data_IF_117334725210
#
_entry.id   IF_117334725210
#
_cell.length_a   1.000
_cell.length_b   1.000
_cell.length_c   1.000
_cell.angle_alpha   90.00
_cell.angle_beta   90.00
_cell.angle_gamma   90.00
#
_symmetry.space_group_name_H-M   'P 1'
#
loop_
_entity.id
_entity.type
_entity.pdbx_description
1 polymer ?
#
# COMPACT_ATOMS: atom_id res chain seq x y z
N UNK A 1 -10.22 -7.34 0.67
CA UNK A 1 -9.31 -6.31 0.69
C UNK A 1 -10.30 -5.24 1.49
N UNK A 2 -9.24 -4.71 2.65
CA UNK A 2 -9.45 -3.76 3.81
C UNK A 2 -9.93 -2.57 3.35
N UNK A 3 -8.55 -2.08 3.13
CA UNK A 3 -8.46 -0.73 2.59
C UNK A 3 -7.71 -0.34 1.06
N UNK A 4 -8.31 0.78 0.46
CA UNK A 4 -8.05 1.42 -1.00
C UNK A 4 -7.25 2.97 -0.78
N UNK A 5 -6.53 3.30 -1.46
CA UNK A 5 -6.16 4.91 -1.40
C UNK A 5 -5.39 4.91 -2.81
N UNK A 6 -5.75 5.75 -3.78
CA UNK A 6 -5.18 6.51 -5.00
C UNK A 6 -4.14 7.28 -4.42
N UNK A 7 -3.03 7.48 -5.27
CA UNK A 7 -1.64 8.12 -5.03
C UNK A 7 -2.18 9.47 -5.74
N UNK A 8 -1.27 10.30 -5.34
CA UNK A 8 -1.93 12.00 -5.40
C UNK A 8 -2.20 12.51 -7.29
N UNK A 9 -1.56 11.76 -7.74
CA UNK A 9 -1.82 11.05 -9.42
C UNK A 9 -2.93 10.54 -9.57
N UNK A 10 -3.62 10.09 -8.95
CA UNK A 10 -4.73 9.06 -9.62
C UNK A 10 -3.86 7.57 -10.37
N UNK A 11 -2.63 7.72 -10.37
CA UNK A 11 -1.87 6.36 -11.09
C UNK A 11 -1.77 5.27 -10.27
N UNK A 12 -1.49 5.43 -9.55
CA UNK A 12 -1.57 4.59 -8.83
C UNK A 12 -2.12 3.46 -7.29
N UNK A 13 -3.01 2.82 -7.52
CA UNK A 13 -3.39 2.20 -6.59
C UNK A 13 -2.84 1.39 -5.52
N UNK A 14 -3.23 1.64 -3.89
CA UNK A 14 -3.08 1.06 -3.35
C UNK A 14 -3.69 0.41 -2.46
N UNK A 15 -3.44 -1.01 -2.23
CA UNK A 15 -4.35 -2.47 -1.51
C UNK A 15 -3.88 -2.72 -0.43
N UNK A 16 -4.83 -3.67 0.20
CA UNK A 16 -4.81 -4.01 1.41
C UNK A 16 -5.30 -5.16 1.44
N UNK A 17 -4.62 -6.72 1.81
CA UNK A 17 -5.34 -7.83 2.22
C UNK A 17 -5.45 -7.97 3.41
N UNK A 18 -7.15 -8.61 3.48
CA UNK A 18 -7.50 -9.15 4.73
C UNK A 18 -6.99 -10.27 6.00
N UNK A 19 -6.43 -11.42 4.94
CA UNK A 19 -5.84 -12.66 5.57
C UNK A 19 -4.36 -12.39 5.52
N UNK A 20 -3.92 -13.44 6.64
CA UNK A 20 -3.06 -13.34 6.68
C UNK A 20 -1.92 -13.70 5.87
N UNK A 21 -0.73 -13.45 5.52
CA UNK A 21 0.10 -12.50 6.02
C UNK A 21 -0.35 -10.91 5.59
N UNK A 22 -1.43 -10.10 5.84
CA UNK A 22 -1.90 -8.64 5.72
C UNK A 22 -0.53 -8.16 4.91
N UNK A 23 -0.97 -8.48 3.57
CA UNK A 23 -0.04 -7.77 2.49
C UNK A 23 -0.95 -6.67 1.85
N UNK A 24 0.69 -5.86 1.78
CA UNK A 24 -0.06 -4.81 0.92
C UNK A 24 0.15 -4.89 -0.36
N UNK A 25 -0.40 -4.17 -1.48
CA UNK A 25 0.10 -4.28 -3.10
C UNK A 25 -0.27 -2.52 -3.66
N UNK A 26 0.69 -2.14 -4.36
CA UNK A 26 0.49 -0.97 -5.13
C UNK A 26 0.84 -1.66 -6.76
N UNK A 27 -0.47 -0.66 -7.27
CA UNK A 27 -1.18 -1.15 -8.72
C UNK A 27 -0.95 -0.07 -8.99
N UNK A 28 -0.95 -0.31 -10.85
CA UNK A 28 -0.75 0.20 -11.76
C UNK A 28 -2.31 0.00 -12.67
N UNK A 29 -3.32 0.49 -11.95
CA UNK A 29 -5.02 -0.05 -11.51
C UNK A 29 -5.39 0.06 -13.14
N UNK A 30 -4.92 1.10 -14.21
CA UNK A 30 -5.41 1.33 -15.21
C UNK A 30 -5.00 -0.06 -16.28
N UNK A 31 -3.84 -0.20 -15.66
CA UNK A 31 -2.95 -1.39 -17.06
C UNK A 31 -3.11 -2.97 -16.30
N UNK A 32 -4.47 -3.04 -14.73
CA UNK A 32 -3.79 -4.48 -14.72
C UNK A 32 -2.58 -4.46 -13.47
N UNK A 33 -2.12 -3.92 -13.65
CA UNK A 33 0.20 -4.20 -13.61
C UNK A 33 -0.21 -4.41 -11.92
N UNK A 34 0.48 -5.21 -11.37
CA UNK A 34 1.20 -5.34 -9.78
C UNK A 34 2.27 -4.67 -10.05
N UNK A 35 2.48 -3.74 -9.33
CA UNK A 35 4.14 -2.88 -9.51
C UNK A 35 4.85 -3.58 -8.32
N UNK A 36 4.56 -3.53 -7.19
CA UNK A 36 5.37 -3.97 -5.71
C UNK A 36 3.54 -4.61 -5.12
N UNK A 37 4.22 -5.53 -3.88
CA UNK A 37 3.49 -6.52 -3.34
C UNK A 37 4.75 -6.65 -2.01
N UNK A 38 4.16 -6.78 -0.83
CA UNK A 38 4.88 -7.32 0.28
C UNK A 38 3.99 -7.68 1.66
N UNK A 39 5.03 -8.01 2.29
CA UNK A 39 4.30 -8.74 3.81
C UNK A 39 4.14 -6.80 4.62
N UNK A 40 3.46 -6.40 4.88
CA UNK A 40 3.42 -5.32 5.61
C UNK A 40 3.59 -5.67 7.36
N UNK A 41 2.71 -6.41 7.59
CA UNK A 41 2.65 -6.79 9.22
C UNK A 41 2.28 -7.93 9.44
N UNK A 42 2.55 -8.47 10.62
CA UNK A 42 2.03 -10.23 11.02
C UNK A 42 0.73 -9.94 11.98
N UNK A 43 0.24 -8.60 12.05
CA UNK A 43 -0.76 -8.02 12.96
C UNK A 43 -1.52 -7.35 11.93
N UNK A 44 -3.45 -7.33 12.05
CA UNK A 44 -4.36 -6.74 10.87
C UNK A 44 -3.73 -5.01 10.81
N UNK A 45 -3.93 -4.71 9.81
CA UNK A 45 -3.58 -4.08 9.36
C UNK A 45 -5.03 -3.11 8.28
N UNK A 46 -5.71 -2.24 9.08
CA UNK A 46 -6.84 -1.23 9.03
C UNK A 46 -6.97 -0.09 8.09
N UNK A 47 -5.90 0.53 7.85
CA UNK A 47 -5.30 1.60 6.99
C UNK A 47 -4.51 1.69 5.84
N UNK A 48 -4.28 2.11 4.79
CA UNK A 48 -3.19 2.24 4.35
C UNK A 48 -3.66 3.54 3.33
N UNK A 49 -2.73 5.03 3.34
CA UNK A 49 -3.18 5.97 2.29
C UNK A 49 -1.67 6.58 2.13
N UNK A 50 -1.92 6.88 0.94
CA UNK A 50 -0.84 7.42 0.09
C UNK A 50 -1.04 9.12 0.55
N UNK A 51 0.64 9.41 0.79
CA UNK A 51 0.62 11.09 1.13
C UNK A 51 0.20 11.90 -0.03
N UNK A 52 -0.87 12.96 0.41
CA UNK A 52 -0.96 13.74 -0.62
C UNK A 52 -0.68 14.65 -1.65
N UNK A 53 0.53 14.48 -1.64
CA UNK A 53 1.65 15.53 -2.45
C UNK A 53 2.59 14.55 -2.91
N UNK A 54 2.87 13.29 -2.55
CA UNK A 54 3.53 12.28 -3.43
C UNK A 54 2.91 10.90 -3.39
N UNK A 55 3.49 10.08 -4.66
CA UNK A 55 3.04 8.71 -5.71
C UNK A 55 3.81 7.91 -5.09
N UNK A 56 4.98 8.32 -4.44
CA UNK A 56 6.11 6.71 -3.69
C UNK A 56 5.76 6.65 -2.38
N UNK A 57 5.34 7.82 -2.09
CA UNK A 57 4.98 7.76 -0.13
C UNK A 57 4.07 7.64 0.41
N UNK A 58 3.72 6.39 0.93
CA UNK A 58 2.55 6.07 1.71
C UNK A 58 3.01 5.32 3.29
N UNK A 59 1.73 5.26 4.22
CA UNK A 59 1.63 4.74 5.60
C UNK A 59 0.60 3.33 5.68
N UNK A 60 1.08 2.84 6.30
CA UNK A 60 0.09 1.97 6.48
C UNK A 60 0.35 1.33 8.32
N UNK A 61 -1.43 1.59 8.33
CA UNK A 61 -1.81 1.60 10.06
C UNK A 61 -2.61 0.74 10.60
N UNK A 62 -2.66 -0.01 11.55
CA UNK A 62 -2.75 -1.23 12.18
C UNK A 62 -2.89 -1.16 13.36
N UNK A 63 -2.72 -2.99 14.11
CA UNK A 63 -2.81 -3.10 15.28
C UNK A 63 -1.42 -2.75 15.69
N UNK A 64 -1.08 -2.22 17.01
CA UNK A 64 0.36 -1.83 17.26
C UNK A 64 1.60 -1.52 16.12
N UNK A 65 0.86 -1.05 15.05
CA UNK A 65 1.76 -0.17 14.18
C UNK A 65 1.91 0.13 13.36
N UNK A 66 2.64 1.85 12.48
CA UNK A 66 2.61 2.69 11.61
C UNK A 66 3.77 2.50 11.25
N UNK A 67 3.37 2.22 10.04
CA UNK A 67 5.16 1.97 8.94
C UNK A 67 4.72 2.72 7.80
N UNK A 68 6.18 3.48 7.37
CA UNK A 68 5.94 4.53 6.97
C UNK A 68 6.90 3.45 5.63
N UNK A 69 6.19 3.88 4.29
CA UNK A 69 6.39 2.99 3.14
C UNK A 69 7.20 3.90 1.62
N UNK A 70 7.92 3.56 1.13
CA UNK A 70 8.62 3.92 -0.29
C UNK A 70 8.26 3.00 -1.48
N UNK A 71 7.61 3.45 -2.46
CA UNK A 71 7.85 2.66 -3.79
C UNK A 71 9.09 2.80 -4.46
N UNK A 72 9.76 2.17 -4.69
CA UNK A 72 10.88 2.42 -5.25
C UNK A 72 10.70 1.37 -6.59
N UNK A 73 10.70 1.68 -7.96
CA UNK A 73 10.46 0.68 -9.05
C UNK A 73 9.45 -0.19 -8.70
N UNK A 74 9.87 -1.77 -8.13
CA UNK A 74 9.30 -2.84 -8.48
C UNK A 74 9.39 -3.36 -6.83
N UNK A 75 9.83 -2.26 -6.00
CA UNK A 75 9.80 -2.50 -4.24
C UNK A 75 9.39 -1.76 -3.68
N UNK A 76 8.84 -1.79 -2.50
CA UNK A 76 8.46 -1.18 -1.09
C UNK A 76 9.41 -1.70 -0.16
N UNK A 77 10.04 -0.46 0.38
CA UNK A 77 11.03 0.22 1.32
C UNK A 77 10.17 0.75 2.33
#
# INVERSE_FOLDING_TARGET
VCSLSFSSSGKLLLSVGVDAPYTIAVWRWEEGINIACTVASEDRIFRALFRSNSDVHFVTAGVKHLKFWSVAGNTLV
#
